data_IF_534549964359
#
_entry.id   IF_534549964359
#
_cell.length_a   1.000
_cell.length_b   1.000
_cell.length_c   1.000
_cell.angle_alpha   90.00
_cell.angle_beta   90.00
_cell.angle_gamma   90.00
#
_symmetry.space_group_name_H-M   'P 1'
#
loop_
_entity.id
_entity.type
_entity.pdbx_description
1 polymer ?
#
# COMPACT_ATOMS: atom_id res chain seq x y z
N UNK A 1 4.23 26.76 -8.96
CA UNK A 1 3.87 25.24 -8.23
C UNK A 1 3.52 24.26 -9.25
N UNK A 2 4.34 22.98 -9.31
CA UNK A 2 3.95 22.03 -10.24
C UNK A 2 3.33 21.27 -10.31
N UNK A 3 2.02 21.27 -10.88
CA UNK A 3 1.09 19.80 -10.56
C UNK A 3 1.91 18.60 -11.04
N UNK A 4 1.89 17.96 -9.68
CA UNK A 4 2.74 16.73 -9.96
C UNK A 4 1.86 15.31 -9.47
N UNK A 5 2.15 14.52 -10.54
CA UNK A 5 1.58 13.32 -10.26
C UNK A 5 2.51 12.09 -9.93
N UNK A 6 2.62 11.68 -9.16
CA UNK A 6 3.39 10.49 -8.39
C UNK A 6 3.03 9.36 -7.99
N UNK A 7 4.03 8.16 -8.73
CA UNK A 7 3.94 6.26 -8.50
C UNK A 7 4.17 6.24 -7.47
N UNK A 8 3.77 5.12 -6.86
CA UNK A 8 4.83 4.42 -6.05
C UNK A 8 5.86 3.55 -6.32
N UNK A 9 6.86 3.16 -6.02
CA UNK A 9 7.66 1.64 -6.33
C UNK A 9 6.81 1.15 -5.87
N UNK A 10 6.87 0.01 -6.85
CA UNK A 10 6.02 -1.82 -6.85
C UNK A 10 7.11 -2.72 -6.37
N UNK A 11 6.95 -3.55 -5.46
CA UNK A 11 7.16 -4.69 -5.36
C UNK A 11 6.97 -5.29 -6.84
N UNK A 12 7.99 -6.74 -6.91
CA UNK A 12 7.82 -7.46 -8.17
C UNK A 12 6.12 -8.24 -7.94
N UNK A 13 5.40 -8.49 -9.30
CA UNK A 13 4.64 -10.06 -9.48
C UNK A 13 4.66 -11.28 -9.23
N UNK A 14 5.82 -11.25 -8.66
CA UNK A 14 6.58 -12.78 -8.59
C UNK A 14 5.79 -13.73 -7.51
N UNK A 15 5.07 -12.76 -6.52
CA UNK A 15 4.17 -13.42 -5.30
C UNK A 15 2.83 -13.63 -5.63
N UNK A 16 2.24 -12.76 -7.10
CA UNK A 16 0.62 -13.13 -7.81
C UNK A 16 0.72 -14.60 -8.35
N UNK A 17 2.12 -14.69 -9.62
CA UNK A 17 2.78 -15.56 -10.30
C UNK A 17 2.68 -16.88 -9.35
N UNK A 18 3.45 -17.02 -8.36
CA UNK A 18 3.28 -18.18 -7.59
C UNK A 18 2.25 -18.77 -6.69
N UNK A 19 1.38 -17.73 -6.34
CA UNK A 19 0.01 -17.89 -5.68
C UNK A 19 -0.95 -18.57 -6.54
N UNK A 20 -1.08 -18.31 -7.97
CA UNK A 20 -1.98 -18.61 -8.49
C UNK A 20 -1.29 -20.07 -9.44
N UNK A 21 0.15 -20.40 -9.30
CA UNK A 21 0.72 -21.49 -9.98
C UNK A 21 0.06 -22.25 -8.82
N UNK A 22 0.12 -22.09 -7.65
CA UNK A 22 -0.08 -23.04 -6.75
C UNK A 22 -1.92 -23.22 -6.45
N UNK A 23 -2.55 -22.39 -6.63
CA UNK A 23 -3.80 -22.35 -6.55
C UNK A 23 -3.99 -23.33 -8.00
N UNK A 24 -3.35 -23.44 -9.04
CA UNK A 24 -3.32 -24.11 -10.64
C UNK A 24 -3.21 -24.91 -10.52
N UNK A 25 -1.97 -25.83 -9.64
CA UNK A 25 -1.40 -27.33 -9.47
C UNK A 25 -2.56 -28.11 -8.16
N UNK A 26 -3.31 -27.13 -7.32
CA UNK A 26 -3.87 -28.25 -6.37
C UNK A 26 -5.45 -27.84 -6.92
N UNK A 27 -5.87 -27.03 -7.94
CA UNK A 27 -7.19 -27.22 -8.78
C UNK A 27 -6.56 -28.46 -9.38
N UNK A 28 -5.76 -28.84 -10.48
CA UNK A 28 -5.57 -30.09 -10.88
C UNK A 28 -5.86 -31.09 -10.01
N UNK A 29 -4.66 -31.47 -9.30
CA UNK A 29 -5.09 -32.52 -8.45
C UNK A 29 -6.00 -32.68 -7.72
N UNK A 30 -7.09 -31.57 -7.58
CA UNK A 30 -8.27 -31.88 -7.17
C UNK A 30 -9.09 -32.55 -7.99
N UNK A 31 -9.10 -32.21 -9.34
CA UNK A 31 -10.06 -32.35 -10.44
C UNK A 31 -9.49 -33.78 -10.60
N UNK A 32 -8.57 -34.17 -10.96
CA UNK A 32 -8.14 -35.55 -10.74
C UNK A 32 -8.10 -37.20 -9.98
N UNK A 33 -8.11 -36.30 -8.60
CA UNK A 33 -8.22 -37.30 -7.34
C UNK A 33 -10.39 -37.66 -7.34
N UNK A 34 -10.67 -36.32 -7.76
CA UNK A 34 -12.05 -36.07 -8.00
C UNK A 34 -12.82 -37.55 -9.47
N UNK A 35 -11.82 -37.32 -10.17
CA UNK A 35 -12.32 -38.27 -11.54
C UNK A 35 -11.91 -39.83 -10.94
N UNK A 36 -10.74 -40.10 -10.16
CA UNK A 36 -10.34 -41.26 -9.86
C UNK A 36 -11.12 -41.82 -8.75
N UNK A 37 -11.49 -40.96 -7.37
CA UNK A 37 -11.72 -41.42 -6.50
C UNK A 37 -13.16 -41.26 -6.33
N UNK A 38 -13.63 -40.43 -7.07
CA UNK A 38 -15.32 -39.97 -7.04
C UNK A 38 -15.69 -39.22 -5.24
N UNK A 39 -14.33 -38.98 -4.50
CA UNK A 39 -14.44 -38.64 -3.29
C UNK A 39 -13.22 -38.02 -3.09
N UNK A 40 -13.50 -36.81 -2.08
CA UNK A 40 -12.43 -35.54 -1.60
C UNK A 40 -12.73 -35.13 -0.41
N UNK A 41 -11.83 -35.70 0.47
CA UNK A 41 -12.18 -34.95 1.46
C UNK A 41 -12.51 -33.25 1.95
N UNK A 42 -13.30 -32.99 2.99
CA UNK A 42 -13.86 -31.70 2.90
C UNK A 42 -12.58 -30.51 3.31
N UNK A 43 -11.73 -31.03 4.26
CA UNK A 43 -10.47 -30.73 4.44
C UNK A 43 -9.76 -29.92 3.10
N UNK A 44 -9.62 -31.02 2.09
CA UNK A 44 -9.01 -30.59 0.85
C UNK A 44 -9.64 -29.44 -0.05
N UNK A 45 -11.01 -29.30 0.19
CA UNK A 45 -12.00 -28.31 -0.21
C UNK A 45 -12.14 -26.95 0.25
N UNK A 46 -11.92 -27.43 1.48
CA UNK A 46 -11.49 -25.91 2.35
C UNK A 46 -9.96 -25.37 2.28
N UNK A 47 -8.89 -26.34 1.79
CA UNK A 47 -7.74 -25.70 2.01
C UNK A 47 -7.31 -25.27 0.23
N UNK A 48 -8.50 -26.25 -0.73
CA UNK A 48 -8.58 -25.39 -2.20
C UNK A 48 -8.87 -24.36 -1.85
N UNK A 49 -10.27 -23.80 -1.61
CA UNK A 49 -10.73 -22.73 -1.20
C UNK A 49 -9.82 -21.44 -0.56
N UNK A 50 -8.95 -22.09 0.58
CA UNK A 50 -8.38 -20.85 1.24
C UNK A 50 -7.25 -20.60 -0.44
N UNK A 51 -6.51 -21.32 -0.84
CA UNK A 51 -5.42 -20.45 -1.74
C UNK A 51 -6.02 -19.79 -2.90
N UNK A 52 -7.45 -20.39 -3.37
CA UNK A 52 -7.89 -19.24 -4.64
C UNK A 52 -8.47 -17.97 -4.07
N UNK A 53 -8.87 -17.79 -2.56
CA UNK A 53 -9.09 -16.79 -2.07
C UNK A 53 -7.42 -15.82 -1.71
N UNK A 54 -6.58 -16.86 -1.46
CA UNK A 54 -5.12 -16.05 -1.02
C UNK A 54 -4.48 -15.20 -2.63
N UNK A 55 -5.01 -16.32 -3.83
CA UNK A 55 -4.24 -15.79 -5.11
C UNK A 55 -5.14 -14.19 -5.55
N UNK A 56 -6.78 -14.45 -5.42
CA UNK A 56 -6.99 -13.63 -5.76
C UNK A 56 -7.08 -12.21 -5.01
N UNK A 57 -6.70 -11.99 -3.42
CA UNK A 57 -6.69 -11.51 -2.59
C UNK A 57 -5.08 -10.58 -2.53
N UNK A 58 -4.65 -10.83 -3.05
CA UNK A 58 -2.89 -11.21 -3.57
C UNK A 58 -2.92 -10.43 -4.90
N UNK A 59 -3.50 -10.70 -5.96
CA UNK A 59 -4.31 -9.87 -7.25
C UNK A 59 -4.77 -8.71 -7.52
N UNK A 60 -5.65 -8.62 -6.00
CA UNK A 60 -6.48 -7.50 -5.77
C UNK A 60 -5.21 -6.72 -4.78
N UNK A 61 -4.83 -6.60 -3.68
CA UNK A 61 -3.81 -6.29 -3.72
C UNK A 61 -2.54 -5.36 -4.47
N UNK A 62 -1.93 -6.00 -5.19
CA UNK A 62 -1.27 -5.86 -6.49
C UNK A 62 -1.88 -4.97 -7.39
N UNK A 63 -3.32 -4.88 -7.86
CA UNK A 63 -3.76 -3.97 -8.61
C UNK A 63 -4.33 -3.14 -7.91
N UNK A 64 -4.46 -2.45 -7.21
CA UNK A 64 -4.58 -1.31 -5.76
C UNK A 64 -3.48 -0.56 -5.73
N UNK A 65 -2.26 -1.55 -5.45
CA UNK A 65 -1.16 -0.85 -5.60
C UNK A 65 -0.83 -0.04 -6.60
N UNK A 66 -0.78 -0.43 -7.71
CA UNK A 66 -0.63 -0.02 -9.26
C UNK A 66 -1.51 0.87 -9.59
N UNK A 67 -2.28 0.84 -9.01
CA UNK A 67 -3.68 1.79 -8.99
C UNK A 67 -3.70 3.13 -8.00
N UNK A 68 -2.49 3.19 -7.55
CA UNK A 68 -2.17 4.29 -5.94
C UNK A 68 -1.25 5.13 -6.90
N UNK A 69 -2.09 6.42 -6.64
CA UNK A 69 -1.59 7.80 -7.02
C UNK A 69 -1.72 8.88 -6.25
N UNK A 70 -0.29 9.63 -6.09
CA UNK A 70 -0.50 10.65 -5.26
C UNK A 70 -0.50 11.93 -5.86
N UNK A 71 -1.09 12.72 -5.99
CA UNK A 71 -1.37 14.27 -6.86
C UNK A 71 -1.45 15.49 -6.20
N UNK A 72 -0.01 16.06 -6.43
CA UNK A 72 0.08 17.51 -5.33
C UNK A 72 -0.28 18.95 -6.74
N UNK A 73 -1.17 19.49 -6.23
CA UNK A 73 -1.40 20.10 -6.69
C UNK A 73 -1.24 21.66 -6.03
N UNK A 74 -1.23 23.14 -6.50
CA UNK A 74 -1.30 23.97 -5.80
C UNK A 74 -2.06 24.09 -4.43
N UNK A 75 -3.58 23.80 -4.63
CA UNK A 75 -4.46 24.12 -4.08
C UNK A 75 -4.84 22.78 -3.30
N UNK A 76 -4.46 21.52 -3.91
CA UNK A 76 -5.06 20.30 -3.11
C UNK A 76 -4.09 19.50 -3.06
N UNK A 77 -3.92 18.43 -2.38
CA UNK A 77 -3.33 16.91 -2.42
C UNK A 77 -4.54 16.01 -2.58
N UNK A 78 -4.47 15.20 -3.91
CA UNK A 78 -5.11 14.40 -4.09
C UNK A 78 -4.37 12.77 -3.61
N UNK A 79 -4.98 11.78 -2.83
CA UNK A 79 -4.55 10.27 -3.16
C UNK A 79 -5.79 9.82 -3.61
N UNK A 80 -5.60 9.01 -4.69
CA UNK A 80 -6.24 7.79 -5.46
C UNK A 80 -5.29 6.56 -5.23
N UNK A 81 -6.61 5.37 -5.02
CA UNK A 81 -5.69 3.90 -4.53
C UNK A 81 -7.38 3.34 -5.60
N UNK A 82 -7.19 2.13 -6.40
CA UNK A 82 -7.91 1.70 -6.81
C UNK A 82 -9.63 1.25 -6.05
N UNK A 83 -9.44 1.62 -4.69
CA UNK A 83 -10.58 1.67 -4.23
C UNK A 83 -10.94 2.52 -3.40
N UNK A 84 -10.02 3.75 -3.25
CA UNK A 84 -10.63 4.96 -2.54
C UNK A 84 -10.17 6.01 -3.44
N UNK A 85 -11.04 7.56 -3.35
CA UNK A 85 -10.25 8.53 -4.09
C UNK A 85 -10.52 9.48 -2.51
N UNK A 86 -9.55 10.19 -2.21
CA UNK A 86 -9.48 11.45 -1.12
C UNK A 86 -9.01 12.49 -1.54
N UNK A 87 -9.62 13.48 -1.43
CA UNK A 87 -9.05 14.92 -2.14
C UNK A 87 -9.17 15.54 -1.05
N UNK A 88 -7.85 16.29 -0.38
CA UNK A 88 -7.85 17.57 0.72
C UNK A 88 -8.04 18.97 -0.06
N UNK A 89 -8.32 20.02 0.39
CA UNK A 89 -7.62 21.25 0.38
C UNK A 89 -6.40 21.18 1.23
N UNK A 90 -5.35 22.16 0.83
CA UNK A 90 -4.65 22.28 2.48
C UNK A 90 -5.23 23.16 3.51
N UNK A 91 -6.04 23.48 3.23
CA UNK A 91 -6.75 24.09 4.71
C UNK A 91 -7.66 23.21 5.55
N UNK A 92 -7.74 22.16 4.51
CA UNK A 92 -8.87 21.09 5.30
C UNK A 92 -7.68 19.36 5.71
N UNK A 93 -6.15 20.03 5.77
CA UNK A 93 -5.07 19.23 6.61
C UNK A 93 -5.26 19.18 7.87
N UNK A 94 -5.98 18.70 8.77
CA UNK A 94 -5.51 18.99 10.32
C UNK A 94 -4.73 18.42 11.18
N UNK A 95 -3.95 17.37 10.74
CA UNK A 95 -3.07 16.29 11.27
C UNK A 95 -2.63 15.48 10.29
N UNK A 96 -1.05 15.44 10.18
CA UNK A 96 -0.37 14.88 9.69
C UNK A 96 0.71 13.87 10.96
N UNK A 97 0.31 12.47 10.77
CA UNK A 97 0.98 11.42 11.76
C UNK A 97 2.17 10.70 10.98
N UNK A 98 3.46 10.18 11.17
CA UNK A 98 4.54 10.00 10.69
C UNK A 98 5.07 9.06 11.90
N UNK A 99 4.79 7.60 11.32
CA UNK A 99 5.37 6.36 11.98
C UNK A 99 6.38 5.80 11.05
N UNK A 100 7.74 5.25 11.83
CA UNK A 100 8.84 4.71 11.35
C UNK A 100 7.83 3.35 10.91
N UNK A 101 8.76 2.73 9.84
CA UNK A 101 8.50 1.41 9.00
C UNK A 101 9.88 0.96 9.06
N UNK A 102 10.07 -0.43 9.03
CA UNK A 102 11.25 -1.51 8.76
C UNK A 102 11.69 -0.84 7.36
N UNK A 103 10.72 -0.36 6.50
CA UNK A 103 11.37 0.06 5.25
C UNK A 103 10.57 1.34 4.87
N UNK A 104 11.55 2.44 4.96
CA UNK A 104 10.73 3.77 5.28
C UNK A 104 10.21 4.08 6.13
N UNK A 105 8.92 5.16 6.07
CA UNK A 105 8.21 5.75 7.05
C UNK A 105 7.06 5.60 6.31
N UNK A 106 5.58 5.38 7.29
CA UNK A 106 4.12 5.19 6.89
C UNK A 106 3.78 7.01 7.46
N UNK A 107 3.06 7.34 6.46
CA UNK A 107 2.77 9.08 6.21
C UNK A 107 1.29 8.99 6.53
N UNK A 108 0.52 9.28 7.61
CA UNK A 108 -0.98 9.38 7.60
C UNK A 108 -1.94 10.78 7.47
N UNK A 109 -1.96 10.86 6.22
CA UNK A 109 -2.99 12.71 6.29
C UNK A 109 -4.16 12.39 6.79
N UNK A 110 -4.91 13.18 8.07
CA UNK A 110 -5.97 13.47 8.71
C UNK A 110 -6.61 14.89 8.22
N UNK A 111 -7.49 14.98 7.65
CA UNK A 111 -8.07 16.07 7.99
C UNK A 111 -10.03 15.16 8.33
N UNK A 112 -10.48 16.75 7.86
CA UNK A 112 -12.05 16.49 8.31
C UNK A 112 -13.09 15.41 7.73
N UNK A 113 -12.94 14.68 8.66
CA UNK A 113 -14.08 13.17 8.64
C UNK A 113 -13.35 11.96 7.53
N UNK A 114 -12.18 12.54 6.89
CA UNK A 114 -11.55 11.34 6.30
C UNK A 114 -9.94 11.85 6.24
N UNK A 115 -9.25 10.52 6.05
CA UNK A 115 -7.80 10.20 6.20
C UNK A 115 -7.37 9.66 4.87
N UNK A 116 -5.92 9.40 4.72
CA UNK A 116 -5.50 8.83 3.95
C UNK A 116 -3.87 8.60 4.94
N UNK A 117 -3.38 7.21 3.81
CA UNK A 117 -1.68 7.04 4.32
C UNK A 117 -1.18 6.87 2.98
N UNK A 118 -0.01 7.08 2.70
CA UNK A 118 0.82 6.65 1.71
C UNK A 118 1.90 6.36 2.29
N UNK A 119 3.26 5.91 1.97
CA UNK A 119 4.81 5.18 2.42
C UNK A 119 5.46 5.74 2.13
N UNK A 120 6.29 6.74 2.09
CA UNK A 120 7.96 7.13 1.95
C UNK A 120 8.54 5.89 1.25
N UNK A 121 9.67 6.14 0.37
CA UNK A 121 10.59 4.99 -0.29
C UNK A 121 11.55 4.44 0.81
N UNK A 122 11.11 3.03 0.76
CA UNK A 122 11.57 1.84 1.38
C UNK A 122 12.40 1.15 0.48
N UNK A 123 13.60 0.67 0.71
CA UNK A 123 14.54 -0.42 0.29
C UNK A 123 14.41 -1.26 1.10
N UNK A 124 14.53 -2.61 0.12
CA UNK A 124 14.83 -3.90 0.87
C UNK A 124 16.23 -4.24 0.48
N UNK A 125 17.02 -4.30 1.73
CA UNK A 125 18.49 -4.45 1.19
C UNK A 125 18.40 -6.13 1.64
N UNK A 126 18.90 -7.03 0.78
CA UNK A 126 19.91 -8.52 0.78
C UNK A 126 21.09 -8.76 0.31
N UNK A 127 21.99 -9.20 1.73
CA UNK A 127 23.40 -9.03 1.17
C UNK A 127 24.02 -7.48 0.77
N UNK A 128 23.88 -6.58 1.08
CA UNK A 128 24.82 -5.33 0.64
C UNK A 128 24.15 -5.08 -0.56
N UNK A 129 23.00 -5.57 -1.43
CA UNK A 129 22.88 -5.28 -2.95
C UNK A 129 20.91 -4.97 -2.10
N UNK A 130 20.18 -3.64 -2.77
CA UNK A 130 19.02 -3.44 -3.33
C UNK A 130 18.40 -4.39 -4.06
N UNK A 131 17.90 -5.21 -3.04
CA UNK A 131 16.63 -6.36 -3.83
C UNK A 131 15.43 -5.88 -4.50
N UNK A 132 15.12 -4.56 -3.76
CA UNK A 132 13.64 -3.92 -4.16
C UNK A 132 13.30 -2.41 -3.62
N UNK A 133 12.50 -2.01 -3.85
CA UNK A 133 12.06 -1.08 -3.85
C UNK A 133 10.47 -0.32 -3.35
N UNK A 134 10.01 0.10 -2.43
CA UNK A 134 8.58 0.04 -2.44
C UNK A 134 7.89 1.81 -1.88
N UNK A 135 6.94 2.29 -2.31
CA UNK A 135 6.73 3.64 -1.78
C UNK A 135 6.99 4.59 -2.59
N UNK A 136 6.49 5.83 -2.41
CA UNK A 136 6.80 7.07 -2.76
C UNK A 136 8.72 7.41 -2.79
N UNK A 137 9.10 7.60 -4.05
CA UNK A 137 10.61 7.95 -3.87
C UNK A 137 10.40 9.46 -3.54
N UNK A 138 9.26 10.23 -3.45
CA UNK A 138 9.24 11.65 -3.60
C UNK A 138 8.64 11.47 -2.38
N UNK A 139 8.26 10.63 -1.75
CA UNK A 139 7.46 10.77 -0.40
C UNK A 139 7.98 11.22 0.77
N UNK A 140 9.29 11.79 0.79
CA UNK A 140 9.65 12.70 1.96
C UNK A 140 9.61 14.57 1.40
N UNK A 141 9.61 14.14 0.32
CA UNK A 141 9.45 16.08 -0.05
C UNK A 141 8.15 15.89 -0.31
N UNK A 142 6.87 15.16 -0.33
CA UNK A 142 5.54 15.49 -0.13
C UNK A 142 5.10 15.48 0.97
N UNK A 143 5.78 14.86 2.19
CA UNK A 143 5.49 14.64 3.29
C UNK A 143 6.20 16.43 4.06
N UNK A 144 7.12 16.92 3.36
CA UNK A 144 7.94 18.33 3.87
C UNK A 144 6.54 19.40 3.46
N UNK A 145 6.49 19.04 1.72
CA UNK A 145 5.33 20.21 1.87
C UNK A 145 4.40 20.12 1.89
N UNK A 146 3.65 19.40 2.91
CA UNK A 146 2.76 19.06 3.80
C UNK A 146 2.37 19.70 4.35
N UNK A 147 3.76 19.73 5.16
CA UNK A 147 3.61 20.04 6.51
C UNK A 147 3.81 22.08 6.37
N UNK A 148 4.99 22.23 5.56
CA UNK A 148 4.96 23.60 5.17
C UNK A 148 3.45 24.42 4.65
N UNK A 149 2.86 23.64 3.59
CA UNK A 149 1.81 24.52 3.12
C UNK A 149 0.71 24.04 3.93
N UNK A 150 0.43 23.55 4.59
CA UNK A 150 -0.64 23.03 5.38
C UNK A 150 -0.64 24.16 6.82
N UNK A 151 0.63 24.59 7.13
CA UNK A 151 0.96 25.35 8.07
C UNK A 151 1.11 24.20 9.46
N UNK A 152 1.62 23.41 9.45
CA UNK A 152 1.19 22.57 10.75
C UNK A 152 2.88 22.31 11.38
N UNK A 153 2.61 22.18 12.59
CA UNK A 153 3.65 22.31 13.67
C UNK A 153 3.92 20.86 14.66
N UNK A 154 4.85 20.63 14.59
CA UNK A 154 5.39 19.48 15.62
C UNK A 154 4.55 19.52 17.18
N UNK A 155 3.40 18.34 16.89
CA UNK A 155 2.47 18.68 18.35
C UNK A 155 3.23 17.45 19.69
N UNK A 156 3.97 16.41 18.65
CA UNK A 156 4.46 15.54 19.37
C UNK A 156 5.63 14.64 19.11
N UNK A 157 6.36 14.17 19.59
CA UNK A 157 7.07 13.32 19.35
C UNK A 157 7.44 11.99 20.39
N UNK A 158 7.68 10.92 19.71
CA UNK A 158 7.46 9.40 20.88
C UNK A 158 8.22 8.40 20.20
N UNK A 159 9.38 7.94 20.17
CA UNK A 159 9.98 6.35 19.98
C UNK A 159 9.61 6.67 18.67
N UNK A 160 10.35 7.51 17.79
CA UNK A 160 10.50 8.19 16.57
C UNK A 160 9.32 7.95 15.86
N UNK A 161 8.09 8.42 16.32
CA UNK A 161 6.36 9.04 15.69
C UNK A 161 6.49 10.13 15.92
N UNK A 162 6.74 10.90 14.39
CA UNK A 162 6.13 12.57 14.79
C UNK A 162 4.57 12.81 14.61
N UNK A 163 4.54 13.39 15.48
CA UNK A 163 2.61 13.94 15.08
C UNK A 163 2.76 15.43 14.83
N UNK A 164 2.23 15.99 13.73
CA UNK A 164 2.62 17.29 13.55
C UNK A 164 1.10 17.86 13.31
N UNK A 165 0.49 18.94 13.57
CA UNK A 165 -1.43 19.21 13.95
C UNK A 165 -1.18 20.87 13.85
N UNK A 166 -2.31 20.89 13.30
CA UNK A 166 -2.78 22.85 13.57
C UNK A 166 -2.22 23.36 14.66
N UNK A 167 -1.48 25.34 14.97
CA UNK A 167 -0.75 25.81 16.06
C UNK A 167 -2.17 25.90 17.14
#
# INVERSE_FOLDING_TARGET
MSNKELRPELLSRRGEGNAWMLAFVVSLTMALLYWRLKSVPVAAWAFWGFLIFAAFSTSLGNWMDRKTVLRVDVDRLSFVNGLRNVNFRWDEIEKVNVFPLRWGKSVQVIGNGTHFEFRTLGEVQYQDEVRGRLGFAEGQSVLDQIIETANLVLAKEEKGRYYYSRP
#
